data_IF_639640112553
#
_entry.id   IF_639640112553
#
_cell.length_a   1.000
_cell.length_b   1.000
_cell.length_c   1.000
_cell.angle_alpha   90.00
_cell.angle_beta   90.00
_cell.angle_gamma   90.00
#
_symmetry.space_group_name_H-M   'P 1'
#
loop_
_entity.id
_entity.type
_entity.pdbx_description
1 polymer ?
#
# COMPACT_ATOMS: atom_id res chain seq x y z
N UNK A 1 4.92 -3.05 -18.09
CA UNK A 1 4.04 -3.14 -16.94
C UNK A 1 4.00 -2.74 -15.99
N UNK A 2 5.49 -2.25 -15.28
CA UNK A 2 6.01 -1.23 -14.31
C UNK A 2 5.08 0.04 -14.22
N UNK A 3 5.16 0.69 -15.46
CA UNK A 3 4.73 1.52 -15.64
C UNK A 3 3.10 1.90 -15.32
N UNK A 4 2.13 0.58 -16.07
CA UNK A 4 1.00 0.21 -16.05
C UNK A 4 0.44 0.61 -14.73
N UNK A 5 1.03 -0.02 -13.53
CA UNK A 5 0.45 -0.44 -12.38
C UNK A 5 0.67 0.86 -11.69
N UNK A 6 1.99 1.80 -11.59
CA UNK A 6 1.61 2.99 -11.05
C UNK A 6 1.27 3.90 -11.18
N UNK A 7 0.81 4.25 -12.75
CA UNK A 7 -0.32 4.84 -13.51
C UNK A 7 -1.56 4.16 -12.35
N UNK A 8 -1.66 3.22 -12.66
CA UNK A 8 -2.82 2.66 -12.39
C UNK A 8 -3.12 3.12 -10.70
N UNK A 9 -2.35 2.57 -9.89
CA UNK A 9 -2.31 3.28 -8.02
C UNK A 9 -2.57 4.49 -8.39
N UNK A 10 -1.89 5.32 -8.70
CA UNK A 10 -1.59 6.75 -9.11
C UNK A 10 -2.94 7.63 -9.18
N UNK A 11 -3.25 6.86 -10.29
CA UNK A 11 -5.35 7.09 -10.53
C UNK A 11 -6.08 7.02 -9.35
N UNK A 12 -5.62 5.88 -8.62
CA UNK A 12 -6.42 5.74 -7.57
C UNK A 12 -6.29 6.68 -6.15
N UNK A 13 -5.18 6.76 -5.94
CA UNK A 13 -5.19 7.95 -5.14
C UNK A 13 -5.13 9.38 -5.50
N UNK A 14 -5.24 9.55 -6.89
CA UNK A 14 -5.48 11.00 -7.47
C UNK A 14 -7.04 11.48 -7.41
N UNK A 15 -7.97 10.33 -7.16
CA UNK A 15 -9.31 9.84 -7.16
C UNK A 15 -9.59 10.35 -5.42
N UNK A 16 -8.91 9.63 -4.86
CA UNK A 16 -8.74 9.47 -3.21
C UNK A 16 -8.80 11.14 -2.58
N UNK A 17 -7.68 11.44 -2.78
CA UNK A 17 -7.28 12.89 -2.78
C UNK A 17 -8.22 13.73 -3.25
N UNK A 18 -8.68 13.85 -4.44
CA UNK A 18 -9.57 14.82 -5.18
C UNK A 18 -10.84 14.92 -4.24
N UNK A 19 -11.16 13.32 -3.29
CA UNK A 19 -12.69 14.32 -2.02
C UNK A 19 -12.31 15.06 -1.47
N UNK A 20 -13.37 16.32 -1.35
CA UNK A 20 -13.47 17.62 -0.55
C UNK A 20 -13.20 16.81 0.68
N UNK A 21 -14.03 15.59 1.17
CA UNK A 21 -14.40 15.28 2.27
C UNK A 21 -12.82 15.14 2.77
N UNK A 22 -12.25 14.55 2.33
CA UNK A 22 -10.67 13.59 2.62
C UNK A 22 -9.65 14.72 2.55
N UNK A 23 -9.70 15.55 1.99
CA UNK A 23 -8.86 16.65 2.13
C UNK A 23 -9.07 17.91 3.26
N UNK A 24 -10.41 17.67 3.87
CA UNK A 24 -10.77 18.57 4.73
C UNK A 24 -10.34 17.60 6.02
N UNK A 25 -10.09 16.34 6.18
CA UNK A 25 -9.54 15.52 7.33
C UNK A 25 -8.39 15.64 6.94
N UNK A 26 -7.71 15.36 5.87
CA UNK A 26 -6.27 15.82 5.97
C UNK A 26 -5.79 17.10 6.62
N UNK A 27 -6.49 18.12 6.44
CA UNK A 27 -6.32 19.27 6.66
C UNK A 27 -6.43 19.45 8.84
N UNK A 28 -7.31 18.59 8.83
CA UNK A 28 -7.25 18.52 10.31
C UNK A 28 -6.11 17.84 11.16
N UNK A 29 -6.36 16.78 10.31
CA UNK A 29 -4.71 15.78 10.76
C UNK A 29 -3.72 16.86 10.99
N UNK A 30 -3.12 17.26 10.04
CA UNK A 30 -2.41 18.51 10.01
C UNK A 30 -2.29 19.60 11.03
N UNK A 31 -3.39 20.04 11.19
CA UNK A 31 -3.73 21.63 12.27
C UNK A 31 -3.37 20.94 13.62
N UNK A 32 -3.96 19.68 14.15
CA UNK A 32 -3.93 19.19 15.21
C UNK A 32 -2.52 18.33 15.32
N UNK A 33 -1.40 18.09 14.48
CA UNK A 33 -0.63 17.32 14.93
C UNK A 33 -1.07 15.51 15.02
N UNK A 34 -2.49 15.46 14.55
CA UNK A 34 -2.53 13.77 14.71
C UNK A 34 -1.47 12.76 14.04
N UNK A 35 -1.23 11.74 15.01
CA UNK A 35 -0.73 10.82 14.65
C UNK A 35 -0.93 9.01 14.61
N UNK A 36 -0.54 8.48 13.39
CA UNK A 36 -1.37 7.50 13.45
C UNK A 36 -2.24 7.31 12.43
N UNK A 37 -2.54 8.26 11.74
CA UNK A 37 -3.47 8.34 11.09
C UNK A 37 -3.44 7.44 9.48
N UNK A 38 -2.62 7.17 9.48
CA UNK A 38 -2.37 5.85 8.19
C UNK A 38 -3.41 4.76 8.27
N UNK A 39 -3.76 4.18 9.59
CA UNK A 39 -5.07 3.13 9.59
C UNK A 39 -6.39 4.12 9.16
N UNK A 40 -6.64 4.90 9.19
CA UNK A 40 -7.43 5.60 9.19
C UNK A 40 -7.63 5.85 7.39
N UNK A 41 -6.55 6.57 7.11
CA UNK A 41 -6.26 6.74 5.45
C UNK A 41 -6.05 4.84 5.06
N UNK A 42 -6.06 4.21 5.36
CA UNK A 42 -6.11 2.89 4.77
C UNK A 42 -7.84 2.29 4.88
N UNK A 43 -8.57 2.89 5.97
CA UNK A 43 -9.88 2.49 6.19
C UNK A 43 -10.61 3.20 5.13
N UNK A 44 -10.42 4.53 4.97
CA UNK A 44 -10.96 5.43 4.25
C UNK A 44 -10.85 5.00 2.71
N UNK A 45 -9.66 4.72 1.88
CA UNK A 45 -9.32 4.26 0.76
C UNK A 45 -9.82 2.90 0.92
N UNK A 46 -9.86 2.27 1.33
CA UNK A 46 -10.46 0.93 1.37
C UNK A 46 -12.36 0.93 1.14
N UNK A 47 -12.83 2.20 1.73
CA UNK A 47 -13.93 2.48 1.46
C UNK A 47 -14.55 3.32 0.06
N UNK A 48 -13.48 4.21 -0.61
CA UNK A 48 -13.34 4.38 -1.98
C UNK A 48 -13.51 3.32 -2.12
N UNK A 49 -12.36 2.20 -2.26
CA UNK A 49 -12.46 0.99 -3.23
C UNK A 49 -13.44 -0.16 -3.16
N UNK A 50 -14.19 -0.10 -2.00
CA UNK A 50 -15.79 -0.70 -2.33
C UNK A 50 -16.34 -0.43 -3.37
N UNK A 51 -16.40 0.48 -3.81
CA UNK A 51 -17.21 1.45 -4.91
C UNK A 51 -16.86 1.20 -6.26
N UNK A 52 -15.58 0.50 -6.41
CA UNK A 52 -14.61 0.21 -7.55
C UNK A 52 -15.09 -1.20 -7.90
N UNK A 53 -14.44 -1.69 -9.27
CA UNK A 53 -14.53 -3.05 -9.56
C UNK A 53 -12.93 -3.88 -9.21
N UNK A 54 -12.44 -3.16 -7.90
CA UNK A 54 -10.85 -3.65 -7.68
C UNK A 54 -10.80 -4.43 -6.92
N UNK A 55 -10.53 -5.67 -6.94
CA UNK A 55 -10.24 -6.70 -5.55
C UNK A 55 -9.15 -6.19 -5.12
N UNK A 56 -9.30 -6.55 -3.75
CA UNK A 56 -8.37 -5.77 -2.59
C UNK A 56 -8.46 -6.75 -1.51
N UNK A 57 -6.95 -6.46 -0.35
CA UNK A 57 -6.74 -7.23 0.56
C UNK A 57 -6.22 -5.94 1.62
N UNK A 58 -6.86 -5.59 2.64
CA UNK A 58 -6.03 -5.13 3.83
C UNK A 58 -5.31 -5.92 4.86
N UNK A 59 -4.47 -5.88 5.18
CA UNK A 59 -3.68 -6.30 6.19
C UNK A 59 -3.02 -8.14 5.38
N UNK A 60 -3.34 -8.39 4.57
CA UNK A 60 -3.07 -9.26 4.07
C UNK A 60 -1.36 -10.31 4.51
N UNK A 61 -1.28 -11.40 5.17
CA UNK A 61 -0.40 -12.11 5.70
C UNK A 61 0.08 -12.58 4.58
N UNK A 62 1.51 -12.57 4.16
CA UNK A 62 2.24 -13.05 2.74
C UNK A 62 3.37 -13.73 3.26
N UNK A 63 3.98 -15.18 2.50
CA UNK A 63 4.90 -15.87 3.12
C UNK A 63 5.89 -15.33 2.36
N UNK A 64 7.18 -15.50 3.43
CA UNK A 64 8.53 -14.81 3.15
C UNK A 64 9.07 -16.06 2.10
N UNK A 65 10.12 -15.94 1.12
CA UNK A 65 11.37 -17.03 0.99
C UNK A 65 12.47 -17.36 2.26
N UNK A 66 11.61 -18.40 2.56
CA UNK A 66 13.16 -18.59 3.79
C UNK A 66 14.47 -19.03 3.10
N UNK A 67 14.65 -19.36 1.98
CA UNK A 67 15.80 -19.23 1.33
C UNK A 67 16.76 -17.67 1.29
N UNK A 68 15.69 -16.56 1.12
CA UNK A 68 16.28 -14.94 1.83
C UNK A 68 16.90 -14.76 3.03
N UNK A 69 16.43 -16.06 4.28
CA UNK A 69 16.97 -15.83 5.85
C UNK A 69 15.94 -14.23 5.97
N UNK A 70 14.98 -14.32 6.47
CA UNK A 70 13.70 -13.48 6.40
C UNK A 70 13.95 -13.50 8.19
N UNK A 71 13.78 -12.44 8.73
CA UNK A 71 13.33 -11.94 10.00
C UNK A 71 12.10 -13.14 10.67
N UNK A 72 11.02 -12.86 9.57
CA UNK A 72 10.19 -13.09 10.16
C UNK A 72 9.66 -14.26 8.77
N UNK A 73 9.06 -15.84 9.14
CA UNK A 73 8.31 -16.20 8.22
C UNK A 73 6.95 -15.52 7.26
N UNK A 74 6.60 -14.31 7.54
CA UNK A 74 5.45 -13.88 6.65
C UNK A 74 5.81 -12.63 6.65
N UNK A 75 5.06 -11.59 6.20
CA UNK A 75 5.13 -9.88 6.25
C UNK A 75 3.69 -9.70 6.06
N UNK A 76 2.90 -8.77 6.54
CA UNK A 76 1.80 -8.11 6.54
C UNK A 76 1.98 -6.53 5.24
N UNK A 77 1.21 -6.77 4.57
CA UNK A 77 1.13 -5.43 3.73
C UNK A 77 0.12 -4.43 4.14
N UNK A 78 -0.11 -3.42 3.88
CA UNK A 78 -1.33 -2.52 4.13
C UNK A 78 -2.35 -2.76 2.91
N UNK A 79 -2.10 -2.79 1.97
CA UNK A 79 -3.29 -3.20 0.80
C UNK A 79 -2.31 -4.18 -0.01
N UNK A 80 -3.42 -5.38 -0.63
CA UNK A 80 -3.13 -6.09 -2.03
C UNK A 80 -3.89 -5.91 -2.50
N UNK A 81 -3.27 -5.33 -4.19
CA UNK A 81 -4.89 -4.68 -4.71
C UNK A 81 -4.30 -5.41 -6.25
N UNK A 82 -5.86 -5.67 -6.76
CA UNK A 82 -5.58 -6.26 -8.23
C UNK A 82 -6.57 -5.47 -8.68
N UNK A 83 -6.43 -5.06 -10.06
CA UNK A 83 -7.59 -4.75 -11.49
C UNK A 83 -8.15 -5.66 -11.79
N UNK A 84 -9.56 -5.33 -12.00
CA UNK A 84 -10.30 -6.93 -12.69
C UNK A 84 -9.95 -6.84 -14.04
N UNK A 85 -9.69 -8.31 -14.12
CA UNK A 85 -9.42 -8.29 -15.88
C UNK A 85 -7.95 -8.78 -16.32
N UNK A 86 -6.90 -8.25 -15.05
CA UNK A 86 -5.98 -8.69 -14.55
C UNK A 86 -5.60 -10.28 -14.82
N UNK A 87 -4.20 -10.43 -14.97
CA UNK A 87 -3.64 -11.79 -14.80
C UNK A 87 -4.18 -12.68 -12.89
N UNK A 88 -4.24 -13.44 -12.75
CA UNK A 88 -4.86 -13.86 -11.53
C UNK A 88 -3.70 -14.04 -10.37
N UNK A 89 -2.89 -13.60 -11.16
CA UNK A 89 -1.47 -13.93 -10.02
C UNK A 89 -0.29 -12.43 -9.99
N UNK A 90 -1.19 -11.45 -10.97
CA UNK A 90 -0.12 -10.10 -10.44
C UNK A 90 -1.12 -9.29 -9.24
N UNK A 91 -0.45 -8.70 -8.59
CA UNK A 91 -0.85 -7.66 -7.37
C UNK A 91 0.01 -6.65 -7.30
N UNK A 92 -0.55 -5.66 -6.88
CA UNK A 92 -0.13 -4.40 -6.52
C UNK A 92 0.37 -4.07 -5.18
N UNK A 93 0.32 -4.30 -4.46
CA UNK A 93 1.28 -3.57 -2.87
C UNK A 93 1.33 -2.39 -3.02
N UNK A 94 0.81 -1.51 -1.89
CA UNK A 94 0.75 -0.36 -1.10
C UNK A 94 0.99 -0.84 0.12
N UNK A 95 2.10 0.40 0.34
CA UNK A 95 2.21 0.57 2.01
C UNK A 95 2.32 2.06 2.47
N UNK A 96 1.70 2.25 3.15
CA UNK A 96 0.95 3.97 4.10
C UNK A 96 2.67 4.49 4.91
N UNK A 97 3.25 5.31 4.98
CA UNK A 97 3.92 5.67 5.85
C UNK A 97 4.04 7.21 6.63
N UNK A 98 4.04 7.48 7.39
CA UNK A 98 3.86 8.42 8.23
C UNK A 98 5.28 8.92 8.74
N UNK A 99 5.67 9.78 8.55
CA UNK A 99 7.06 10.31 9.29
C UNK A 99 6.80 11.67 9.62
N UNK A 100 7.19 12.60 10.45
CA UNK A 100 7.51 14.22 10.62
C UNK A 100 8.69 14.37 10.15
N UNK A 101 9.49 13.59 9.83
CA UNK A 101 10.59 13.43 8.90
C UNK A 101 10.76 13.01 8.09
N UNK A 102 10.79 14.09 6.64
CA UNK A 102 10.63 12.83 5.06
C UNK A 102 12.01 11.98 4.98
N UNK A 103 13.27 13.12 5.31
CA UNK A 103 14.62 11.94 5.29
C UNK A 103 14.09 10.47 5.84
N UNK A 104 13.39 10.43 7.01
CA UNK A 104 13.28 9.44 7.76
C UNK A 104 12.25 8.61 7.28
N UNK A 105 10.76 8.78 6.66
CA UNK A 105 10.29 8.78 6.11
C UNK A 105 10.60 7.90 4.47
N UNK A 106 11.57 8.65 4.18
CA UNK A 106 12.10 8.15 2.98
C UNK A 106 13.24 6.56 3.36
N UNK A 107 13.64 7.07 4.38
CA UNK A 107 14.76 5.66 4.67
C UNK A 107 13.85 4.25 5.33
N UNK A 108 12.90 4.94 6.12
CA UNK A 108 11.89 3.54 6.05
C UNK A 108 11.27 2.79 5.10
N UNK A 109 10.83 3.73 4.23
CA UNK A 109 10.42 3.53 2.87
C UNK A 109 11.64 2.19 2.18
N UNK A 110 12.50 2.60 2.16
CA UNK A 110 13.52 1.83 1.24
C UNK A 110 13.48 0.28 1.98
N UNK A 111 14.24 0.56 3.38
CA UNK A 111 13.97 -0.54 4.18
C UNK A 111 12.97 -1.64 4.11
N UNK A 112 11.30 -0.88 4.05
CA UNK A 112 10.19 -1.92 3.62
C UNK A 112 10.21 -2.36 2.21
N UNK A 113 10.75 -1.61 0.85
CA UNK A 113 11.07 -2.32 0.06
C UNK A 113 11.88 -3.53 0.23
N UNK A 114 12.89 -3.82 0.89
CA UNK A 114 13.81 -4.38 1.29
C UNK A 114 13.31 -5.71 1.73
N UNK A 115 12.62 -5.26 2.90
CA UNK A 115 11.49 -6.53 3.38
C UNK A 115 10.46 -7.13 2.03
N UNK A 116 10.22 -6.56 1.84
CA UNK A 116 8.98 -6.62 0.84
C UNK A 116 9.83 -7.32 -0.78
N UNK A 117 11.04 -7.06 -0.64
CA UNK A 117 11.58 -8.02 -1.55
C UNK A 117 12.34 -9.43 -1.18
N UNK A 118 11.63 -9.56 -0.07
CA UNK A 118 11.55 -11.51 0.65
C UNK A 118 10.46 -12.03 0.63
N UNK A 119 9.80 -11.49 -0.11
CA UNK A 119 8.02 -12.60 -0.43
C UNK A 119 8.26 -13.78 -1.72
N UNK A 120 7.24 -14.45 -0.94
CA UNK A 120 7.64 -15.66 -2.19
C UNK A 120 7.38 -15.37 -3.33
N UNK A 121 7.68 -15.29 -4.76
CA UNK A 121 7.59 -15.08 -5.84
C UNK A 121 6.37 -16.03 -5.84
N UNK A 122 6.39 -17.63 -5.58
CA UNK A 122 5.10 -18.72 -5.66
C UNK A 122 3.87 -17.99 -5.02
N UNK A 123 4.00 -17.20 -4.17
CA UNK A 123 2.39 -16.42 -3.51
C UNK A 123 1.84 -15.74 -4.34
N UNK A 124 2.95 -14.47 -4.80
CA UNK A 124 2.36 -13.35 -5.59
C UNK A 124 3.21 -13.15 -7.00
N UNK A 125 3.10 -12.68 -8.35
CA UNK A 125 4.37 -11.95 -8.93
C UNK A 125 4.55 -10.40 -8.42
N UNK A 126 4.76 -10.29 -7.55
CA UNK A 126 4.68 -8.83 -6.63
C UNK A 126 5.54 -7.79 -7.33
N UNK A 127 4.60 -6.79 -7.91
CA UNK A 127 5.32 -5.46 -8.12
C UNK A 127 5.18 -4.17 -6.74
N UNK A 128 5.81 -3.67 -5.96
CA UNK A 128 5.47 -2.80 -5.18
C UNK A 128 6.07 -1.68 -5.45
N UNK A 129 5.37 -0.80 -4.73
CA UNK A 129 5.22 0.89 -5.26
C UNK A 129 5.29 1.70 -3.72
#
# INVERSE_FOLDING_TARGET
MLNRDFDHLSTLLHLFFEREDICQKLNIIDQNNITGWEVWFQVEFANMLCSTDHEWWREQALSCDMRKKPERPTLRTDFLLRKKGWAQDSYITLEIKQNRDATSCVKNMIADLEKSAKIKRSELDLRSF
#
